data_IF_026503124601
#
_entry.id   IF_026503124601
#
_cell.length_a   1.000
_cell.length_b   1.000
_cell.length_c   1.000
_cell.angle_alpha   90.00
_cell.angle_beta   90.00
_cell.angle_gamma   90.00
#
_symmetry.space_group_name_H-M   'P 1'
#
loop_
_entity.id
_entity.type
_entity.pdbx_description
1 polymer ?
#
# COMPACT_ATOMS: atom_id res chain seq x y z
N UNK A 1 3.43 12.09 -31.56
CA UNK A 1 2.62 11.04 -30.94
C UNK A 1 3.15 11.18 -29.77
N UNK A 2 2.23 10.86 -28.71
CA UNK A 2 2.64 10.62 -27.11
C UNK A 2 2.13 9.57 -26.97
N UNK A 3 3.14 8.94 -26.32
CA UNK A 3 2.79 7.33 -25.61
C UNK A 3 2.63 7.46 -23.80
N UNK A 4 1.61 7.15 -24.17
CA UNK A 4 0.96 6.95 -22.75
C UNK A 4 1.26 5.64 -22.25
N UNK A 5 1.56 5.78 -20.43
CA UNK A 5 1.85 4.74 -20.24
C UNK A 5 0.48 4.77 -19.08
N UNK A 6 -0.36 3.57 -18.86
CA UNK A 6 -1.19 3.74 -17.43
C UNK A 6 -0.99 2.18 -17.00
N UNK A 7 -0.55 2.58 -15.73
CA UNK A 7 -1.26 1.70 -14.72
C UNK A 7 -2.44 0.57 -14.47
N UNK A 8 -2.01 -0.47 -13.96
CA UNK A 8 -2.84 -1.15 -13.77
C UNK A 8 -4.31 -0.75 -12.73
N UNK A 9 -5.21 -0.65 -12.35
CA UNK A 9 -5.85 0.09 -11.39
C UNK A 9 -5.06 -0.28 -9.89
N UNK A 10 -5.07 -1.59 -9.93
CA UNK A 10 -4.62 -1.73 -8.52
C UNK A 10 -3.19 -1.73 -7.82
N UNK A 11 -1.98 -0.97 -9.14
CA UNK A 11 -0.99 -0.60 -8.68
C UNK A 11 -1.14 1.02 -8.69
N UNK A 12 -1.97 1.35 -9.09
CA UNK A 12 -2.79 3.04 -9.41
C UNK A 12 -3.02 3.33 -7.44
N UNK A 13 -4.07 2.21 -7.48
CA UNK A 13 -5.01 2.82 -6.24
C UNK A 13 -3.96 2.16 -4.90
N UNK A 14 -2.75 1.46 -4.95
CA UNK A 14 -1.57 1.48 -3.73
C UNK A 14 -1.14 2.33 -3.72
N UNK A 15 -0.29 3.13 -4.82
CA UNK A 15 0.49 4.13 -4.89
C UNK A 15 -0.33 5.46 -4.67
N UNK A 16 -1.63 5.39 -5.03
CA UNK A 16 -2.25 6.69 -4.51
C UNK A 16 -2.09 6.52 -2.75
N UNK A 17 -2.51 5.34 -2.25
CA UNK A 17 -2.73 5.19 -0.87
C UNK A 17 -1.48 5.63 0.02
N UNK A 18 -0.60 4.70 -0.68
CA UNK A 18 0.64 4.97 0.03
C UNK A 18 1.04 6.78 0.12
N UNK A 19 1.13 7.14 -1.30
CA UNK A 19 1.02 8.79 -1.80
C UNK A 19 0.36 9.57 -0.35
N UNK A 20 -0.89 8.95 -0.22
CA UNK A 20 -1.56 10.01 0.74
C UNK A 20 -0.89 9.84 2.42
N UNK A 21 -0.11 8.36 3.14
CA UNK A 21 0.16 8.37 4.16
C UNK A 21 1.30 9.10 3.89
N UNK A 22 2.20 9.37 3.27
CA UNK A 22 3.37 10.02 3.36
C UNK A 22 3.19 11.00 3.06
N UNK A 23 2.30 11.84 2.84
CA UNK A 23 2.11 13.19 2.64
C UNK A 23 1.89 13.47 4.03
N UNK A 24 1.28 12.72 4.92
CA UNK A 24 1.02 12.82 6.58
C UNK A 24 2.15 12.88 7.44
N UNK A 25 3.16 12.11 6.92
CA UNK A 25 4.05 11.48 7.66
C UNK A 25 5.34 12.50 7.42
N UNK A 26 4.99 13.30 6.40
CA UNK A 26 6.43 13.94 6.26
C UNK A 26 5.96 16.08 5.49
N UNK A 27 4.76 15.96 6.38
CA UNK A 27 4.21 17.24 6.12
C UNK A 27 3.99 17.85 4.86
N UNK A 28 3.25 16.66 4.02
CA UNK A 28 3.67 17.80 2.46
C UNK A 28 4.69 17.42 1.58
N UNK A 29 5.76 16.73 1.75
CA UNK A 29 6.73 16.64 1.05
C UNK A 29 6.74 16.26 0.08
N UNK A 30 5.71 14.97 -0.69
CA UNK A 30 5.85 14.94 -1.93
C UNK A 30 4.37 15.29 -2.06
N UNK A 31 3.81 16.47 -1.77
CA UNK A 31 2.90 16.98 -2.72
C UNK A 31 2.62 16.76 -4.26
N UNK A 32 3.61 16.59 -5.08
CA UNK A 32 2.94 16.53 -6.76
C UNK A 32 3.44 15.44 -6.32
N UNK A 33 3.32 14.58 -6.09
CA UNK A 33 3.51 12.94 -6.50
C UNK A 33 1.38 12.48 -6.04
N UNK A 34 1.49 13.42 -4.68
CA UNK A 34 0.18 12.72 -4.29
C UNK A 34 -0.95 13.81 -5.29
N UNK A 35 -0.09 14.75 -6.08
CA UNK A 35 -1.27 15.54 -6.72
C UNK A 35 -1.50 15.12 -8.42
N UNK A 36 -0.31 14.10 -8.17
CA UNK A 36 -0.39 13.56 -10.00
C UNK A 36 -1.34 11.89 -9.69
N UNK A 37 -0.79 11.44 -8.19
CA UNK A 37 -2.12 10.35 -8.16
C UNK A 37 -3.57 10.63 -7.83
N UNK A 38 -3.59 11.70 -7.49
CA UNK A 38 -4.74 12.05 -7.08
C UNK A 38 -5.91 12.65 -8.47
N UNK A 39 -4.78 12.82 -9.44
CA UNK A 39 -5.76 13.25 -10.81
C UNK A 39 -5.88 12.21 -11.31
N UNK A 40 -5.02 10.69 -11.17
CA UNK A 40 -5.50 9.80 -12.19
C UNK A 40 -6.33 9.08 -11.45
N UNK A 41 -6.78 8.89 -10.04
CA UNK A 41 -7.77 8.25 -9.37
C UNK A 41 -8.84 8.71 -9.75
N UNK A 42 -8.96 10.32 -10.12
CA UNK A 42 -10.56 10.97 -10.33
C UNK A 42 -10.99 10.29 -11.54
N UNK A 43 -10.13 9.52 -12.46
CA UNK A 43 -10.64 9.13 -13.45
C UNK A 43 -11.50 7.60 -13.62
N UNK A 44 -11.46 7.18 -11.92
CA UNK A 44 -12.09 6.15 -11.97
C UNK A 44 -13.21 6.29 -10.90
N UNK A 45 -14.07 5.14 -11.10
CA UNK A 45 -15.47 5.13 -10.46
C UNK A 45 -14.88 5.05 -9.08
N UNK A 46 -14.94 5.88 -8.22
CA UNK A 46 -14.31 5.82 -6.70
C UNK A 46 -15.23 5.30 -6.07
N UNK A 47 -16.45 5.76 -6.60
CA UNK A 47 -17.66 5.08 -5.22
C UNK A 47 -17.50 3.59 -4.74
N UNK A 48 -17.01 3.02 -6.23
CA UNK A 48 -17.24 1.26 -6.04
C UNK A 48 -16.25 0.59 -5.07
N UNK A 49 -15.26 1.46 -4.83
CA UNK A 49 -14.09 0.98 -3.90
C UNK A 49 -14.12 1.71 -2.91
N UNK A 50 -14.62 2.82 -2.62
CA UNK A 50 -14.35 3.59 -1.47
C UNK A 50 -14.16 3.21 0.12
N UNK A 51 -14.78 2.07 0.38
CA UNK A 51 -14.39 1.34 1.27
C UNK A 51 -12.84 0.51 1.20
N UNK A 52 -12.81 -0.03 0.35
CA UNK A 52 -11.48 -0.45 0.17
C UNK A 52 -10.46 0.24 0.31
N UNK A 53 -10.53 1.30 -0.58
CA UNK A 53 -9.68 2.81 -0.48
C UNK A 53 -9.13 2.91 0.90
N UNK A 54 -10.31 3.14 1.56
CA UNK A 54 -10.34 3.49 3.10
C UNK A 54 -9.72 2.44 3.76
N UNK A 55 -9.91 1.38 3.50
CA UNK A 55 -9.08 0.16 4.46
C UNK A 55 -7.52 -0.38 3.89
N UNK A 56 -7.78 0.10 2.83
CA UNK A 56 -5.99 0.11 1.88
C UNK A 56 -5.05 0.93 2.73
N UNK A 57 -5.48 2.53 2.90
CA UNK A 57 -4.97 3.27 3.39
C UNK A 57 -4.62 2.94 4.65
N UNK A 58 -5.40 2.55 5.50
CA UNK A 58 -5.22 2.20 7.06
C UNK A 58 -4.31 1.12 6.99
N UNK A 59 -4.00 0.12 6.21
CA UNK A 59 -3.53 -0.70 5.81
C UNK A 59 -2.05 -0.25 6.02
N UNK A 60 -1.83 0.48 5.12
CA UNK A 60 0.03 1.47 4.98
C UNK A 60 0.07 2.25 5.97
N UNK A 61 -0.73 2.57 6.60
CA UNK A 61 -0.47 3.59 7.88
C UNK A 61 0.28 2.52 9.20
N UNK A 62 -0.70 1.68 8.98
CA UNK A 62 -0.04 0.63 10.15
C UNK A 62 1.46 -0.20 9.78
N UNK A 63 1.77 -0.71 8.06
CA UNK A 63 2.84 -1.02 7.94
C UNK A 63 3.65 0.08 8.04
N UNK A 64 3.51 1.40 8.02
CA UNK A 64 4.28 2.93 7.99
C UNK A 64 4.76 2.60 9.48
N UNK A 65 3.63 2.66 10.56
CA UNK A 65 4.13 2.61 11.88
C UNK A 65 5.05 1.32 12.19
N UNK A 66 4.63 0.02 12.19
CA UNK A 66 5.48 -1.33 12.28
C UNK A 66 7.02 -0.58 11.42
N UNK A 67 6.91 -0.72 10.38
CA UNK A 67 8.39 -0.48 9.57
C UNK A 67 9.40 0.40 10.56
N UNK A 68 8.69 1.89 10.89
CA UNK A 68 9.47 2.65 11.98
C UNK A 68 9.73 1.78 13.25
N UNK A 69 9.30 1.42 13.43
CA UNK A 69 9.17 0.95 15.04
C UNK A 69 10.50 -0.33 14.47
N UNK A 70 10.24 -1.02 13.44
CA UNK A 70 11.41 -1.87 13.13
C UNK A 70 12.86 -1.43 13.18
N UNK A 71 12.73 -0.67 12.34
CA UNK A 71 13.83 -0.09 12.63
C UNK A 71 14.58 0.93 13.59
N UNK A 72 13.53 1.21 14.82
CA UNK A 72 14.33 1.71 16.09
C UNK A 72 14.67 0.51 16.78
N UNK A 73 13.41 -0.62 16.68
CA UNK A 73 14.54 -1.75 17.51
C UNK A 73 15.64 -2.81 17.05
N UNK A 74 15.82 -2.22 15.34
CA UNK A 74 17.21 -2.59 15.13
C UNK A 74 18.25 -1.35 15.89
N UNK A 75 18.02 -0.47 15.90
CA UNK A 75 19.42 0.83 16.60
C UNK A 75 19.65 0.68 17.78
N UNK A 76 17.92 0.39 18.49
CA UNK A 76 18.25 0.25 19.99
C UNK A 76 18.37 -0.89 20.62
N UNK A 77 19.04 -1.70 19.49
CA UNK A 77 19.41 -3.47 19.94
C UNK A 77 18.16 -4.00 21.09
N UNK A 78 16.92 -3.83 20.29
CA UNK A 78 16.10 -4.91 20.74
C UNK A 78 16.39 -6.77 20.61
N UNK A 79 15.61 -7.71 20.90
CA UNK A 79 16.12 -8.84 20.76
C UNK A 79 15.42 -9.13 19.81
N UNK A 80 16.11 -10.69 18.84
CA UNK A 80 15.60 -10.87 17.64
C UNK A 80 14.34 -11.81 17.81
N UNK A 81 13.49 -11.49 18.86
CA UNK A 81 12.37 -12.50 19.31
C UNK A 81 11.31 -10.80 18.41
N UNK A 82 11.66 -10.04 19.10
CA UNK A 82 10.60 -8.35 19.20
C UNK A 82 11.04 -8.25 17.31
N UNK A 83 12.06 -8.03 17.09
CA UNK A 83 12.59 -7.96 15.46
C UNK A 83 11.23 -8.73 14.63
N UNK A 84 12.03 -10.11 14.82
CA UNK A 84 11.06 -10.65 13.80
C UNK A 84 9.20 -11.02 14.45
N UNK A 85 9.11 -10.58 15.28
CA UNK A 85 7.54 -10.15 15.33
C UNK A 85 7.06 -9.18 14.82
N UNK A 86 7.69 -7.99 14.88
CA UNK A 86 7.50 -6.87 13.77
C UNK A 86 7.46 -7.31 12.12
N UNK A 87 8.28 -8.40 11.92
CA UNK A 87 8.45 -8.37 10.30
C UNK A 87 7.71 -9.36 10.25
N UNK A 88 7.01 -10.08 10.94
CA UNK A 88 5.69 -11.19 10.46
C UNK A 88 4.69 -10.39 10.51
N UNK A 89 4.52 -9.01 11.49
CA UNK A 89 3.31 -8.28 11.46
C UNK A 89 3.25 -8.01 9.94
N UNK A 90 4.44 -7.09 9.79
CA UNK A 90 4.62 -6.31 8.34
C UNK A 90 4.21 -7.33 7.16
N UNK A 91 4.65 -8.50 7.59
CA UNK A 91 3.79 -9.63 6.11
C UNK A 91 2.59 -9.97 6.23
N UNK A 92 1.90 -9.88 7.73
CA UNK A 92 0.34 -10.21 7.72
C UNK A 92 -0.28 -8.47 6.95
N UNK A 93 0.13 -7.84 7.46
CA UNK A 93 -0.50 -6.25 6.68
C UNK A 93 -0.17 -6.71 5.31
N UNK A 94 0.78 -6.93 4.75
CA UNK A 94 1.28 -6.49 2.70
C UNK A 94 -0.22 -8.25 2.91
N UNK A 95 0.10 -9.35 3.25
CA UNK A 95 -1.07 -10.03 2.37
C UNK A 95 -2.32 -9.05 2.14
N UNK A 96 -2.94 -8.49 3.76
CA UNK A 96 -4.43 -8.05 3.66
C UNK A 96 -4.35 -7.06 2.45
N UNK A 97 -3.32 -5.92 2.39
CA UNK A 97 -2.93 -4.96 1.26
C UNK A 97 -3.54 -5.76 -0.13
N UNK A 98 -2.88 -6.88 -0.68
CA UNK A 98 -2.91 -7.74 -2.02
C UNK A 98 -4.22 -8.10 -1.78
N UNK A 99 -5.18 -8.68 -0.68
CA UNK A 99 -6.49 -8.74 -0.54
C UNK A 99 -7.46 -7.65 -1.58
N UNK A 100 -7.20 -6.79 -0.26
CA UNK A 100 -8.08 -5.55 -1.26
C UNK A 100 -7.75 -4.97 -1.97
N UNK A 101 -6.33 -5.25 -2.86
CA UNK A 101 -6.21 -4.23 -4.00
C UNK A 101 -7.10 -5.46 -5.11
N UNK A 102 -6.70 -6.49 -4.93
CA UNK A 102 -7.36 -7.92 -6.15
C UNK A 102 -8.95 -7.29 -5.97
N UNK A 103 -9.75 -6.94 -4.58
CA UNK A 103 -11.26 -6.90 -4.84
C UNK A 103 -11.31 -5.42 -5.12
N UNK A 104 -10.40 -4.47 -5.35
CA UNK A 104 -10.81 -3.47 -5.94
C UNK A 104 -10.76 -3.75 -7.83
N UNK A 105 -9.76 -4.51 -8.16
CA UNK A 105 -9.55 -4.39 -9.11
C UNK A 105 -10.81 -5.80 -10.17
N UNK A 106 -11.61 -7.06 -9.15
CA UNK A 106 -12.82 -7.24 -9.42
C UNK A 106 -13.84 -6.35 -9.68
N UNK A 107 -13.89 -5.31 -8.70
CA UNK A 107 -14.77 -4.31 -8.75
C UNK A 107 -14.85 -3.38 -10.00
N UNK A 108 -13.70 -3.36 -10.63
CA UNK A 108 -13.58 -2.59 -11.16
C UNK A 108 -13.35 -2.76 -12.71
N UNK A 109 -13.70 -4.12 -13.14
CA UNK A 109 -13.50 -5.41 -13.78
C UNK A 109 -11.90 -5.00 -14.73
N UNK A 110 -10.90 -4.71 -13.68
CA UNK A 110 -9.30 -4.90 -13.50
C UNK A 110 -8.65 -6.64 -14.15
N UNK A 111 -8.20 -6.91 -15.47
CA UNK A 111 -8.14 -7.93 -15.19
C UNK A 111 -6.40 -8.37 -14.70
N UNK A 112 -6.52 -6.92 -14.36
CA UNK A 112 -4.67 -7.45 -13.54
C UNK A 112 -4.73 -7.75 -12.37
N UNK A 113 -4.33 -8.50 -11.76
CA UNK A 113 -4.32 -8.72 -9.86
C UNK A 113 -2.94 -9.33 -9.59
N UNK A 114 -1.99 -8.81 -8.47
CA UNK A 114 -1.66 -9.23 -7.85
C UNK A 114 -1.34 -10.70 -7.21
N UNK A 115 -0.22 -11.13 -7.64
CA UNK A 115 0.12 -12.97 -7.23
C UNK A 115 0.99 -12.39 -6.10
N UNK A 116 0.26 -12.88 -4.21
CA UNK A 116 1.45 -12.90 -3.72
C UNK A 116 2.41 -14.10 -3.70
N UNK A 117 3.62 -13.69 -3.41
CA UNK A 117 4.71 -14.94 -3.43
C UNK A 117 5.17 -14.81 -2.17
N UNK A 118 5.59 -15.62 -1.27
CA UNK A 118 5.94 -15.75 0.07
C UNK A 118 6.39 -16.50 0.29
N UNK A 119 8.13 -16.21 0.06
CA UNK A 119 9.30 -17.21 0.03
C UNK A 119 9.64 -17.48 1.90
N UNK A 120 8.66 -16.89 2.51
CA UNK A 120 8.78 -17.46 3.90
C UNK A 120 7.82 -18.55 4.40
N UNK A 121 6.65 -18.18 3.74
CA UNK A 121 5.54 -19.38 4.33
C UNK A 121 5.54 -20.33 3.22
N UNK A 122 5.75 -20.11 2.10
CA UNK A 122 5.88 -20.92 1.05
C UNK A 122 4.74 -21.74 0.72
N UNK A 123 3.34 -20.78 1.42
CA UNK A 123 1.96 -21.32 1.46
C UNK A 123 1.69 -22.14 0.56
#
# INVERSE_FOLDING_TARGET
>A
MTTEFSFPVIELVDRYTIARVKYDKTNGANAAELDFYSAQIAKLDVELIQAELFILEDIHRHIWALEDDFKKCRIDGADLSEIGQRALDIRDLNNYRVQYKNSMADKLNDPVKEIKQDHTSEN
#
